data_IF_612795015813
#
_entry.id   IF_612795015813
#
_cell.length_a   1.000
_cell.length_b   1.000
_cell.length_c   1.000
_cell.angle_alpha   90.00
_cell.angle_beta   90.00
_cell.angle_gamma   90.00
#
_symmetry.space_group_name_H-M   'P 1'
#
loop_
_entity.id
_entity.type
_entity.pdbx_description
1 polymer ?
#
# COMPACT_ATOMS: atom_id res chain seq x y z
N UNK A 1 -0.26 -30.21 1.01
CA UNK A 1 -0.60 -28.43 0.38
C UNK A 1 0.46 -27.89 0.51
N UNK A 2 1.27 -27.17 -0.68
CA UNK A 2 2.17 -26.62 -0.70
C UNK A 2 2.17 -25.50 0.30
N UNK A 3 3.55 -25.23 1.30
CA UNK A 3 3.11 -23.84 1.41
C UNK A 3 3.61 -22.90 0.58
N UNK A 4 1.92 -22.31 0.89
CA UNK A 4 2.06 -20.84 0.21
C UNK A 4 3.01 -19.59 0.31
N UNK A 5 3.92 -19.48 -0.44
CA UNK A 5 4.36 -18.69 -0.20
C UNK A 5 4.01 -17.03 0.04
N UNK A 6 3.57 -16.74 1.01
CA UNK A 6 2.68 -14.91 1.59
C UNK A 6 3.25 -14.46 1.15
N UNK A 7 5.22 -14.05 1.41
CA UNK A 7 5.36 -12.84 0.91
C UNK A 7 5.93 -12.63 -0.03
N UNK A 8 6.16 -13.79 -0.82
CA UNK A 8 5.80 -13.20 -2.38
C UNK A 8 4.85 -12.92 -3.09
N UNK A 9 3.35 -13.31 -2.38
CA UNK A 9 1.78 -12.84 -2.93
C UNK A 9 1.84 -11.74 -2.83
N UNK A 10 2.21 -11.07 -1.08
CA UNK A 10 2.02 -9.69 -0.95
C UNK A 10 2.83 -8.54 -1.34
N UNK A 11 4.23 -9.44 -1.69
CA UNK A 11 4.89 -8.27 -1.84
C UNK A 11 5.28 -7.77 -3.49
N UNK A 12 4.61 -8.66 -4.96
CA UNK A 12 4.12 -8.58 -5.94
C UNK A 12 2.52 -8.11 -5.81
N UNK A 13 1.83 -7.84 -4.99
CA UNK A 13 0.88 -7.00 -5.37
C UNK A 13 0.90 -5.98 -4.65
N UNK A 14 1.95 -5.69 -3.58
CA UNK A 14 2.47 -4.03 -3.35
C UNK A 14 2.93 -3.38 -4.48
N UNK A 15 4.09 -4.57 -5.00
CA UNK A 15 4.92 -3.75 -6.67
C UNK A 15 3.73 -3.37 -7.55
N UNK A 16 2.48 -4.08 -7.84
CA UNK A 16 1.86 -3.37 -8.58
C UNK A 16 0.76 -2.61 -8.56
N UNK A 17 0.58 -2.44 -7.28
CA UNK A 17 -0.40 -1.44 -6.84
C UNK A 17 0.55 -0.03 -6.84
N UNK A 18 1.59 0.16 -6.16
CA UNK A 18 2.94 0.92 -6.29
C UNK A 18 3.72 1.06 -7.88
N UNK A 19 3.46 0.30 -8.64
CA UNK A 19 3.91 0.73 -9.94
C UNK A 19 2.70 1.67 -10.87
N UNK A 20 1.11 1.03 -10.23
CA UNK A 20 -0.34 2.10 -11.41
C UNK A 20 -0.07 3.39 -10.02
N UNK A 21 0.52 3.54 -9.19
CA UNK A 21 0.36 4.78 -8.79
C UNK A 21 1.62 5.79 -9.19
N UNK A 22 2.71 5.35 -9.62
CA UNK A 22 4.02 5.89 -9.63
C UNK A 22 3.96 6.09 -11.38
N UNK A 23 3.38 5.75 -11.84
CA UNK A 23 2.77 5.76 -12.99
C UNK A 23 1.49 7.34 -13.58
N UNK A 24 0.95 8.05 -12.31
CA UNK A 24 0.68 8.21 -12.30
C UNK A 24 1.05 10.35 -11.76
N UNK A 25 2.45 10.23 -12.28
CA UNK A 25 3.55 11.57 -12.19
C UNK A 25 2.75 12.79 -11.86
N UNK A 26 1.66 13.28 -12.82
CA UNK A 26 0.67 14.75 -13.07
C UNK A 26 0.18 14.85 -11.80
N UNK A 27 0.37 13.70 -10.25
CA UNK A 27 -0.35 14.33 -9.27
C UNK A 27 0.72 14.51 -8.18
N UNK A 28 1.79 14.69 -8.38
CA UNK A 28 3.06 15.11 -7.78
C UNK A 28 2.50 16.52 -7.26
N UNK A 29 2.08 17.45 -8.04
CA UNK A 29 1.86 18.68 -7.54
C UNK A 29 0.81 18.81 -6.29
N UNK A 30 0.11 17.68 -6.21
CA UNK A 30 -0.84 17.62 -4.30
C UNK A 30 -0.20 17.24 -3.39
N UNK A 31 1.10 17.05 -3.65
CA UNK A 31 2.30 16.89 -2.29
C UNK A 31 2.53 17.62 -1.33
N UNK A 32 2.52 17.62 -0.07
CA UNK A 32 3.21 18.89 0.51
C UNK A 32 4.26 19.32 0.27
N UNK A 33 4.74 20.84 0.67
CA UNK A 33 6.38 21.24 0.06
C UNK A 33 7.20 20.90 1.21
N UNK A 34 6.60 20.59 2.46
CA UNK A 34 7.09 20.57 3.65
C UNK A 34 7.48 18.99 3.91
N UNK A 35 6.96 17.88 2.77
CA UNK A 35 6.61 16.52 3.13
C UNK A 35 8.27 15.97 2.33
N UNK A 36 7.81 14.85 1.72
CA UNK A 36 8.43 14.10 1.26
C UNK A 36 8.51 14.27 -0.32
N UNK A 37 8.70 14.29 -1.25
CA UNK A 37 8.29 14.59 -2.62
C UNK A 37 7.41 13.20 -2.95
N UNK A 38 6.74 13.54 -4.31
CA UNK A 38 6.16 12.10 -5.06
C UNK A 38 7.74 11.34 -5.14
N UNK A 39 8.45 11.53 -5.59
CA UNK A 39 9.78 10.26 -6.02
C UNK A 39 10.28 10.00 -5.16
N UNK A 40 10.50 10.66 -4.02
CA UNK A 40 11.26 10.23 -2.57
C UNK A 40 10.12 9.29 -1.77
N UNK A 41 8.33 9.68 -1.59
CA UNK A 41 7.47 8.30 -0.83
C UNK A 41 7.59 7.49 -2.16
N UNK A 42 7.53 7.30 -3.35
CA UNK A 42 7.50 6.44 -4.26
C UNK A 42 8.41 5.59 -3.81
N UNK A 43 9.93 6.15 -3.69
CA UNK A 43 11.26 5.49 -3.66
C UNK A 43 11.54 4.28 -2.46
N UNK A 44 10.71 5.56 -1.12
CA UNK A 44 10.55 4.47 0.34
C UNK A 44 9.56 3.23 0.18
N UNK A 45 8.68 3.99 -0.42
CA UNK A 45 7.37 2.75 -0.59
C UNK A 45 8.35 1.58 -1.27
N UNK A 46 8.47 1.73 -2.19
CA UNK A 46 9.71 0.84 -2.61
C UNK A 46 10.02 -0.21 -1.80
N UNK A 47 11.50 0.83 -1.48
CA UNK A 47 12.31 0.01 -0.47
C UNK A 47 11.84 -0.61 0.97
N UNK A 48 10.86 -0.51 1.27
CA UNK A 48 9.78 -1.26 2.26
C UNK A 48 9.91 -2.92 1.51
N UNK A 49 9.31 -2.75 0.80
CA UNK A 49 8.45 -3.73 -0.03
C UNK A 49 10.10 -4.54 -0.40
N UNK A 50 11.24 -4.12 -1.25
CA UNK A 50 12.49 -5.17 -1.80
C UNK A 50 13.57 -4.91 -0.98
N UNK A 51 13.57 -4.05 -0.46
CA UNK A 51 15.04 -4.64 0.87
C UNK A 51 14.89 -4.14 1.97
N UNK A 52 13.58 -3.96 2.44
CA UNK A 52 13.44 -4.37 4.07
C UNK A 52 12.41 -5.90 4.47
N UNK A 53 11.29 -5.55 3.77
CA UNK A 53 9.88 -6.54 4.18
C UNK A 53 9.62 -6.35 4.96
N UNK A 54 9.33 -4.95 4.62
CA UNK A 54 8.71 -3.80 5.87
C UNK A 54 6.91 -4.10 5.21
N UNK A 55 6.08 -4.68 4.36
CA UNK A 55 4.76 -5.02 4.08
C UNK A 55 4.13 -4.24 4.82
N UNK A 56 4.15 -4.68 5.66
CA UNK A 56 2.74 -3.99 6.87
C UNK A 56 3.01 -2.19 6.67
N UNK A 57 4.44 -1.88 6.73
CA UNK A 57 4.33 -0.21 6.52
C UNK A 57 4.31 0.22 5.25
N UNK A 58 4.77 -0.71 4.01
CA UNK A 58 4.43 -0.55 2.73
C UNK A 58 2.88 -0.23 2.74
N UNK A 59 2.04 -1.08 2.58
CA UNK A 59 0.39 -1.24 2.52
C UNK A 59 0.08 0.25 3.59
N UNK A 60 0.39 0.25 4.66
CA UNK A 60 -0.02 1.61 5.73
C UNK A 60 -0.02 2.60 4.79
N UNK A 61 1.29 3.13 4.04
CA UNK A 61 1.61 4.04 3.61
C UNK A 61 0.82 4.31 2.00
N UNK A 62 0.67 2.82 1.61
CA UNK A 62 -0.12 2.96 0.30
C UNK A 62 -1.51 3.35 0.81
N UNK A 63 -2.17 2.87 1.33
CA UNK A 63 -3.50 2.79 1.94
C UNK A 63 -3.66 4.92 2.27
N UNK A 64 -2.54 5.29 2.59
CA UNK A 64 -2.59 6.54 3.58
C UNK A 64 -2.93 7.26 1.92
N UNK A 65 -1.84 7.14 1.54
CA UNK A 65 -1.30 7.89 0.29
C UNK A 65 -2.81 7.56 -0.78
N UNK A 66 -3.70 6.78 -0.94
CA UNK A 66 -4.73 6.71 -1.59
C UNK A 66 -5.80 7.52 -1.01
N UNK A 67 -6.04 7.70 0.52
CA UNK A 67 -7.28 8.18 0.98
C UNK A 67 -6.66 9.67 0.77
N UNK A 68 -5.48 10.38 1.16
CA UNK A 68 -5.31 12.04 0.62
C UNK A 68 -5.69 12.29 -0.79
N UNK A 69 -5.15 11.40 -1.44
CA UNK A 69 -4.37 12.01 -3.08
C UNK A 69 -5.34 11.14 -3.72
N UNK A 70 -5.92 11.79 -5.12
CA UNK A 70 -6.82 11.27 -5.72
C UNK A 70 -5.73 10.45 -6.99
N UNK A 71 -5.51 9.35 -6.46
CA UNK A 71 -4.75 7.93 -7.47
C UNK A 71 -5.94 7.40 -7.75
N UNK A 72 -5.87 7.09 -9.37
CA UNK A 72 -6.95 6.38 -9.89
C UNK A 72 -5.71 4.60 -10.16
N UNK A 73 -6.83 3.49 -9.27
CA UNK A 73 -6.23 1.89 -9.32
C UNK A 73 -7.38 1.70 -10.33
N UNK A 74 -6.71 0.25 -11.13
CA UNK A 74 -7.63 -0.64 -12.06
C UNK A 74 -8.28 -1.32 -10.84
N UNK A 75 -9.68 -1.75 -10.73
CA UNK A 75 -10.23 -2.82 -10.64
C UNK A 75 -9.71 -4.07 -9.84
N UNK A 76 -8.26 -4.52 -10.57
CA UNK A 76 -7.72 -5.67 -9.94
C UNK A 76 -6.52 -5.10 -9.20
N UNK A 77 -6.06 -3.90 -9.17
CA UNK A 77 -5.23 -3.81 -7.97
C UNK A 77 -6.34 -2.90 -6.66
N UNK A 78 -7.34 -2.41 -7.19
CA UNK A 78 -8.21 -2.48 -5.79
C UNK A 78 -8.68 -3.59 -4.70
N UNK A 79 -8.60 -4.67 -5.95
CA UNK A 79 -9.01 -6.09 -5.32
C UNK A 79 -7.58 -6.41 -4.43
N UNK A 80 -6.57 -6.50 -5.12
CA UNK A 80 -4.96 -6.99 -4.57
C UNK A 80 -4.80 -5.64 -3.18
N UNK A 81 -5.17 -4.97 -3.35
CA UNK A 81 -5.17 -4.16 -1.62
C UNK A 81 -5.99 -4.52 -0.70
N UNK A 82 -7.32 -5.31 -1.15
CA UNK A 82 -8.44 -5.83 -0.36
C UNK A 82 -7.77 -7.51 0.24
N UNK A 83 -7.16 -7.69 -0.75
CA UNK A 83 -6.33 -8.93 -0.31
C UNK A 83 -5.39 -9.05 0.43
N UNK A 84 -4.39 -8.60 0.33
CA UNK A 84 -3.20 -7.72 0.90
C UNK A 84 -3.62 -7.79 2.47
N UNK A 85 -4.64 -6.70 2.72
CA UNK A 85 -5.24 -6.11 4.04
C UNK A 85 -5.59 -7.56 4.72
N UNK A 86 -6.26 -8.52 4.15
CA UNK A 86 -6.83 -9.62 4.43
C UNK A 86 -5.92 -10.33 5.05
N UNK A 87 -4.79 -10.82 4.44
CA UNK A 87 -3.25 -11.50 4.68
C UNK A 87 -3.06 -10.63 6.07
N UNK A 88 -2.78 -9.47 6.17
CA UNK A 88 -2.09 -8.56 7.44
C UNK A 88 -3.20 -8.64 8.49
N UNK A 89 -4.07 -9.29 8.29
CA UNK A 89 -5.29 -9.10 9.51
C UNK A 89 -5.85 -7.76 9.49
N UNK A 90 -6.04 -7.06 8.78
CA UNK A 90 -6.14 -5.34 8.85
C UNK A 90 -6.74 -5.21 9.96
N UNK A 91 -5.44 -3.92 10.38
CA UNK A 91 -5.30 -3.39 11.45
C UNK A 91 -5.85 -1.73 11.47
N UNK A 92 -6.37 -1.66 12.78
CA UNK A 92 -7.18 -0.01 12.45
C UNK A 92 -6.93 0.65 13.78
N UNK A 93 -6.64 1.74 14.05
CA UNK A 93 -7.38 2.62 15.74
C UNK A 93 -8.72 3.93 14.58
N UNK A 94 -8.96 2.98 13.74
CA UNK A 94 -10.40 4.61 13.33
C UNK A 94 -11.52 3.20 14.40
N UNK A 95 -12.40 4.49 14.73
CA UNK A 95 -13.48 4.06 15.78
C UNK A 95 -14.33 3.51 14.77
N UNK A 96 -14.61 4.01 13.42
CA UNK A 96 -15.59 3.19 12.03
C UNK A 96 -14.91 2.01 11.91
N UNK A 97 -13.75 2.09 11.86
CA UNK A 97 -13.33 0.37 11.25
C UNK A 97 -13.13 -0.60 12.16
N UNK A 98 -13.12 -0.45 13.10
CA UNK A 98 -12.89 -1.16 14.53
C UNK A 98 -13.32 -2.90 14.57
N UNK A 99 -14.88 -2.96 13.59
CA UNK A 99 -15.55 -3.63 13.06
C UNK A 99 -15.02 -4.71 11.89
N UNK A 100 -13.71 -4.43 11.21
CA UNK A 100 -12.77 -5.00 10.47
C UNK A 100 -11.65 -5.48 11.28
N UNK A 101 -11.00 -4.49 12.31
CA UNK A 101 -9.99 -5.15 13.12
C UNK A 101 -10.09 -6.77 13.64
N UNK A 102 -8.78 -7.34 13.21
CA UNK A 102 -8.24 -8.65 13.69
C UNK A 102 -6.76 -9.16 13.90
N UNK A 103 -6.33 -7.91 14.59
CA UNK A 103 -5.51 -8.32 15.46
C UNK A 103 -6.01 -8.90 16.84
N UNK A 104 -5.87 -10.29 16.88
CA UNK A 104 -5.94 -10.85 18.27
C UNK A 104 -4.81 -10.49 19.09
#
# INVERSE_FOLDING_TARGET
MSKVDIDGFVEKKLLGILEEMEAQKSLSTSYPEDGLSFEEEVQQIREYIEDAGEYSIAYEVIVANLEQIPFLLTGSSAVALLEVGLVMKYKTDREEDLFLDSRE
#
